data_IF_468580759727
#
_entry.id   IF_468580759727
#
_cell.length_a   1.000
_cell.length_b   1.000
_cell.length_c   1.000
_cell.angle_alpha   90.00
_cell.angle_beta   90.00
_cell.angle_gamma   90.00
#
_symmetry.space_group_name_H-M   'P 1'
#
loop_
_entity.id
_entity.type
_entity.pdbx_description
1 polymer ?
#
# COMPACT_ATOMS: atom_id res chain seq x y z
N UNK A 1 -10.14 11.99 -22.87
CA UNK A 1 -8.89 11.62 -22.27
C UNK A 1 -8.42 10.30 -21.64
N UNK A 2 -7.20 9.14 -22.02
CA UNK A 2 -7.07 8.15 -21.06
C UNK A 2 -6.61 8.54 -20.08
N UNK A 3 -7.05 8.27 -19.23
CA UNK A 3 -6.43 7.92 -17.47
C UNK A 3 -5.71 6.82 -17.04
N UNK A 4 -4.11 7.13 -17.45
CA UNK A 4 -3.24 6.19 -17.21
C UNK A 4 -3.05 5.89 -15.85
N UNK A 5 -3.82 7.10 -14.53
CA UNK A 5 -3.10 7.16 -13.28
C UNK A 5 -3.83 6.77 -12.35
N UNK A 6 -4.90 5.74 -12.63
CA UNK A 6 -5.36 5.06 -11.93
C UNK A 6 -4.36 3.08 -11.91
N UNK A 7 -4.21 2.85 -13.14
CA UNK A 7 -3.15 1.42 -12.93
C UNK A 7 -1.52 2.08 -12.43
N UNK A 8 -1.39 3.27 -12.45
CA UNK A 8 -0.29 3.72 -11.44
C UNK A 8 -0.23 3.77 -9.96
N UNK A 9 -1.38 4.50 -9.92
CA UNK A 9 -2.08 4.30 -8.42
C UNK A 9 -2.10 2.92 -7.85
N UNK A 10 -2.23 2.05 -8.49
CA UNK A 10 -2.85 0.46 -8.15
C UNK A 10 -1.56 -0.47 -8.59
N UNK A 11 -0.21 0.01 -8.92
CA UNK A 11 0.75 -0.70 -8.62
C UNK A 11 1.31 -0.12 -7.93
N UNK A 12 1.63 1.33 -7.27
CA UNK A 12 2.29 1.88 -6.13
C UNK A 12 1.70 0.92 -4.97
N UNK A 13 -0.08 1.13 -4.94
CA UNK A 13 -0.86 0.65 -3.71
C UNK A 13 -0.22 -0.97 -3.40
N UNK A 14 0.20 -1.92 -4.53
CA UNK A 14 0.47 -3.25 -4.96
C UNK A 14 2.38 -3.15 -4.06
N UNK A 15 2.52 -2.36 -4.32
CA UNK A 15 3.58 -2.37 -4.15
C UNK A 15 4.01 -2.32 -2.54
N UNK A 16 3.32 -1.50 -2.05
CA UNK A 16 3.04 -1.31 -0.23
C UNK A 16 2.56 -2.49 0.14
N UNK A 17 1.63 -3.12 -0.12
CA UNK A 17 0.93 -4.69 0.42
C UNK A 17 2.41 -5.50 -0.09
N UNK A 18 2.86 -5.38 -0.89
CA UNK A 18 4.03 -6.60 -0.81
C UNK A 18 5.40 -5.79 0.42
N UNK A 19 5.05 -4.70 0.49
CA UNK A 19 6.06 -4.23 2.10
C UNK A 19 5.78 -4.76 3.00
N UNK A 20 4.21 -4.53 3.08
CA UNK A 20 3.47 -5.00 4.57
C UNK A 20 3.47 -6.13 4.61
N UNK A 21 3.44 -7.63 3.50
CA UNK A 21 3.65 -8.82 2.99
C UNK A 21 4.63 -9.29 3.54
N UNK A 22 5.95 -8.84 3.13
CA UNK A 22 7.21 -9.56 4.08
C UNK A 22 7.52 -9.05 5.20
N UNK A 23 6.86 -8.01 5.95
CA UNK A 23 7.31 -8.08 7.34
C UNK A 23 7.95 -6.46 7.49
N UNK A 24 8.16 -5.83 6.12
CA UNK A 24 8.97 -5.03 6.16
C UNK A 24 8.65 -3.42 7.12
N UNK A 25 6.82 -3.54 7.75
CA UNK A 25 6.23 -2.52 8.49
C UNK A 25 5.99 -3.66 9.69
N UNK A 26 7.00 -4.56 10.31
CA UNK A 26 6.73 -5.42 11.49
C UNK A 26 7.32 -4.97 12.86
N UNK A 27 6.81 -4.75 13.43
CA UNK A 27 7.53 -4.61 14.79
C UNK A 27 8.74 -5.12 15.24
N UNK A 28 9.10 -6.88 15.16
CA UNK A 28 9.92 -7.62 15.15
C UNK A 28 11.12 -7.09 13.84
N UNK A 29 11.08 -6.11 13.11
CA UNK A 29 11.54 -5.77 12.05
C UNK A 29 12.64 -4.36 12.58
N UNK A 30 12.24 -3.88 13.77
CA UNK A 30 12.36 -2.73 14.13
C UNK A 30 14.12 -2.47 14.95
N UNK A 31 14.81 -2.52 14.63
CA UNK A 31 16.08 -2.72 14.70
C UNK A 31 16.27 -1.04 15.94
N UNK A 32 15.81 0.31 15.76
CA UNK A 32 16.09 1.59 16.64
C UNK A 32 14.73 1.86 17.04
N UNK A 33 14.55 1.29 18.45
CA UNK A 33 12.85 1.90 18.47
C UNK A 33 13.34 3.21 18.95
N UNK A 34 12.10 3.92 18.35
CA UNK A 34 12.02 6.15 18.70
C UNK A 34 13.12 6.14 18.23
N UNK A 35 13.60 6.27 16.67
CA UNK A 35 14.85 7.10 16.32
C UNK A 35 14.16 8.40 15.86
N UNK A 36 14.57 9.64 16.52
CA UNK A 36 14.08 11.26 16.27
C UNK A 36 13.84 11.77 15.11
N UNK A 37 12.86 11.66 15.37
CA UNK A 37 12.40 12.19 13.59
C UNK A 37 11.50 11.37 12.47
N UNK A 38 11.80 10.39 13.46
CA UNK A 38 11.00 9.19 12.24
C UNK A 38 9.59 8.57 13.67
N UNK A 39 8.76 8.01 12.94
CA UNK A 39 7.25 7.50 12.89
C UNK A 39 8.02 6.44 14.20
N UNK A 40 7.34 6.31 15.78
CA UNK A 40 7.58 5.35 16.43
C UNK A 40 7.07 3.78 15.91
N UNK A 41 7.80 2.82 16.59
CA UNK A 41 7.75 1.14 15.74
C UNK A 41 6.42 0.84 16.48
N UNK A 42 5.82 1.49 17.25
CA UNK A 42 4.28 1.09 18.33
C UNK A 42 3.19 2.02 17.33
N UNK A 43 3.48 3.22 16.54
CA UNK A 43 2.17 3.72 15.89
C UNK A 43 2.79 2.93 14.45
N UNK A 44 3.55 2.53 13.85
CA UNK A 44 3.23 1.46 12.49
C UNK A 44 2.42 0.48 12.78
N UNK A 45 2.59 -0.58 14.10
CA UNK A 45 2.18 -1.27 14.37
C UNK A 45 0.46 -1.26 14.54
N UNK A 46 0.09 -0.25 14.76
CA UNK A 46 -1.01 0.75 15.08
C UNK A 46 -1.76 0.51 13.51
N UNK A 47 -1.02 1.78 12.45
CA UNK A 47 -1.18 1.71 11.56
C UNK A 47 -1.15 0.63 10.40
N UNK A 48 -0.61 -0.56 10.40
CA UNK A 48 -0.34 -1.52 9.45
C UNK A 48 -1.53 -2.05 9.09
N UNK A 49 -2.68 -2.43 9.98
CA UNK A 49 -3.79 -3.02 9.66
C UNK A 49 -4.88 -1.69 8.93
N UNK A 50 -4.64 -0.47 8.83
CA UNK A 50 -5.29 -0.10 8.43
C UNK A 50 -4.65 0.43 6.72
N UNK A 51 -3.23 0.75 6.78
CA UNK A 51 -2.76 1.06 5.44
C UNK A 51 -2.70 -0.32 4.72
N UNK A 52 -2.91 -1.96 5.22
CA UNK A 52 -3.15 -2.66 4.05
C UNK A 52 -4.48 -2.49 3.79
N UNK A 53 -5.72 -2.51 4.54
CA UNK A 53 -6.89 -2.27 3.83
C UNK A 53 -6.77 -1.38 3.07
N UNK A 54 -6.34 -0.32 3.29
CA UNK A 54 -6.47 0.95 2.06
C UNK A 54 -5.79 0.78 0.71
N UNK A 55 -4.48 0.21 1.03
CA UNK A 55 -3.77 -0.33 0.01
C UNK A 55 -4.22 -1.24 -1.29
N UNK A 56 -4.76 -2.18 0.32
CA UNK A 56 -5.97 -3.37 -0.61
C UNK A 56 -7.14 -2.91 -1.59
N UNK A 57 -7.71 -1.91 -0.91
CA UNK A 57 -9.19 -1.36 -1.88
C UNK A 57 -8.49 -0.03 -3.10
N UNK A 58 -7.62 0.13 -2.68
CA UNK A 58 -7.09 1.16 -3.83
C UNK A 58 -6.37 0.11 -4.73
N UNK A 59 -5.61 -1.11 -4.60
CA UNK A 59 -5.06 -1.78 -5.97
C UNK A 59 -6.19 -2.43 -6.28
N UNK A 60 -7.11 -2.93 -5.80
CA UNK A 60 -8.29 -3.47 -6.44
C UNK A 60 -9.21 -2.85 -7.00
N UNK A 61 -9.39 -1.74 -6.48
CA UNK A 61 -10.64 -0.46 -7.41
C UNK A 61 -9.35 0.05 -8.62
N UNK A 62 -8.22 0.58 -8.35
CA UNK A 62 -7.51 0.78 -9.73
C UNK A 62 -7.15 -0.48 -10.31
N UNK A 63 -7.05 -1.66 -10.67
CA UNK A 63 -7.17 -2.78 -11.48
C UNK A 63 -8.09 -2.99 -12.12
N UNK A 64 -9.61 -2.76 -11.19
CA UNK A 64 -10.86 -3.05 -12.01
C UNK A 64 -11.09 -2.09 -12.88
N UNK A 65 -11.26 -0.67 -12.42
CA UNK A 65 -11.46 0.33 -13.37
C UNK A 65 -10.67 0.49 -14.20
N UNK A 66 -9.23 -0.68 -14.73
CA UNK A 66 -8.68 -0.35 -15.97
C UNK A 66 -8.85 -1.41 -16.69
N UNK A 67 -9.31 -2.67 -15.74
CA UNK A 67 -9.54 -4.02 -17.00
C UNK A 67 -10.70 -3.60 -17.38
N UNK A 68 -11.86 -3.38 -17.00
CA UNK A 68 -12.69 -2.75 -17.58
C UNK A 68 -12.90 -1.61 -18.39
N UNK A 69 -12.06 -0.99 -18.02
CA UNK A 69 -12.23 0.32 -19.23
C UNK A 69 -11.37 -0.43 -20.32
N UNK A 70 -10.18 -1.63 -20.28
CA UNK A 70 -9.49 -2.08 -21.50
C UNK A 70 -10.20 -2.83 -22.10
N UNK A 71 -11.65 -3.66 -21.40
CA UNK A 71 -12.34 -4.47 -21.78
C UNK A 71 -13.43 -3.84 -23.01
N UNK A 72 -13.60 -2.54 -22.59
CA UNK A 72 -14.96 -1.41 -23.18
C UNK A 72 -14.09 -1.23 -24.17
N UNK A 73 -12.63 -1.04 -24.69
CA UNK A 73 -12.44 -0.50 -25.82
C UNK A 73 -12.22 -1.61 -26.51
#
# INVERSE_FOLDING_TARGET
MNNNSAAMLATVALAGLGALLLGFFDVGSCVVPDAEGFTTCQDIAHQRTWAAWILGIVAVAGFSVSIIRKRRR
#
